data_IF_247590670608
#
_entry.id   IF_247590670608
#
_cell.length_a   1.000
_cell.length_b   1.000
_cell.length_c   1.000
_cell.angle_alpha   90.00
_cell.angle_beta   90.00
_cell.angle_gamma   90.00
#
_symmetry.space_group_name_H-M   'P 1'
#
loop_
_entity.id
_entity.type
_entity.pdbx_description
1 polymer ?
#
# COMPACT_ATOMS: atom_id res chain seq x y z
N UNK A 1 1.43 -5.02 -1.68
CA UNK A 1 0.78 -4.00 -2.13
C UNK A 1 0.96 -3.79 0.00
N UNK A 2 2.13 -2.70 0.18
CA UNK A 2 2.37 -2.84 2.00
C UNK A 2 1.72 -0.98 1.55
N UNK A 3 0.40 -1.73 2.59
CA UNK A 3 -0.23 -0.35 2.79
C UNK A 3 0.02 0.03 4.03
N UNK A 4 -0.05 1.70 4.29
CA UNK A 4 0.29 2.77 5.47
C UNK A 4 -0.88 2.43 6.80
N UNK A 5 -2.07 2.64 5.90
CA UNK A 5 -2.90 2.35 7.26
C UNK A 5 -3.02 0.76 7.55
N UNK A 6 -2.55 0.08 6.67
CA UNK A 6 -2.88 -1.42 7.68
C UNK A 6 -1.66 -1.68 8.66
N UNK A 7 -0.29 -1.27 8.60
CA UNK A 7 1.03 -0.76 9.07
C UNK A 7 0.20 -0.33 10.19
N UNK A 8 -0.76 0.68 10.10
CA UNK A 8 -1.11 1.56 11.27
C UNK A 8 -1.96 1.00 12.28
N UNK A 9 -2.92 0.09 12.10
CA UNK A 9 -3.82 -0.27 12.54
C UNK A 9 -3.35 -1.97 12.85
N UNK A 10 -2.47 -2.60 12.33
CA UNK A 10 -2.21 -3.98 12.75
C UNK A 10 -0.79 -4.21 13.25
N UNK A 11 0.25 -3.22 13.33
CA UNK A 11 1.33 -2.65 14.29
C UNK A 11 1.52 -1.96 15.19
N UNK A 12 0.71 -1.06 15.01
CA UNK A 12 0.24 0.29 16.58
C UNK A 12 -1.24 0.01 17.15
N UNK A 13 -2.15 -0.22 16.41
CA UNK A 13 -3.30 -0.02 16.82
C UNK A 13 -3.70 1.13 17.03
N UNK A 14 -3.73 1.98 15.94
CA UNK A 14 -4.25 3.39 15.78
C UNK A 14 -4.66 3.79 14.57
N UNK A 15 -5.40 4.74 14.04
CA UNK A 15 -6.00 5.07 13.14
C UNK A 15 -4.78 5.43 12.04
N UNK A 16 -5.19 5.69 10.92
CA UNK A 16 -3.84 6.49 9.90
C UNK A 16 -4.27 7.97 9.73
N UNK A 17 -3.25 8.08 10.66
CA UNK A 17 -3.61 9.89 10.57
C UNK A 17 -2.33 10.10 10.90
N UNK A 18 -1.28 9.67 9.82
CA UNK A 18 0.70 9.92 9.67
C UNK A 18 1.21 9.61 10.78
N UNK A 19 0.62 8.65 11.91
CA UNK A 19 1.68 8.15 12.92
C UNK A 19 2.81 7.44 13.10
N UNK A 20 2.88 6.42 11.88
CA UNK A 20 3.66 5.41 11.67
C UNK A 20 5.12 6.42 10.95
N UNK A 21 6.01 6.25 11.34
CA UNK A 21 7.24 6.70 10.54
C UNK A 21 8.40 6.24 9.79
N UNK A 22 8.52 6.56 8.83
CA UNK A 22 9.59 6.37 7.73
C UNK A 22 10.33 4.43 8.32
N UNK A 23 11.06 4.70 9.64
CA UNK A 23 11.95 3.50 10.47
C UNK A 23 10.92 2.45 10.40
N UNK A 24 9.66 2.46 11.09
CA UNK A 24 8.83 1.86 10.84
C UNK A 24 8.44 1.12 9.66
N UNK A 25 8.03 2.24 8.93
CA UNK A 25 7.61 1.71 7.60
C UNK A 25 8.95 0.87 6.70
N UNK A 26 9.84 0.86 6.55
CA UNK A 26 11.01 0.54 6.33
C UNK A 26 11.25 -1.25 7.11
N UNK A 27 11.53 -0.95 8.20
CA UNK A 27 11.78 -2.52 8.83
C UNK A 27 10.54 -3.28 8.66
N UNK A 28 9.08 -3.20 8.44
CA UNK A 28 8.34 -3.88 7.94
C UNK A 28 8.57 -4.40 6.52
N UNK A 29 8.57 -3.44 5.40
CA UNK A 29 9.09 -4.02 4.20
C UNK A 29 10.26 -4.95 4.21
N UNK A 30 11.56 -4.91 4.89
CA UNK A 30 12.64 -5.21 5.03
C UNK A 30 12.23 -6.97 4.98
N UNK A 31 11.47 -7.30 6.37
CA UNK A 31 10.63 -8.31 6.65
C UNK A 31 9.97 -8.76 5.87
N UNK A 32 8.98 -8.33 4.76
CA UNK A 32 8.16 -8.97 3.85
C UNK A 32 9.20 -9.37 2.64
N UNK A 33 10.37 -8.40 2.47
CA UNK A 33 11.02 -8.77 0.95
C UNK A 33 11.97 -9.84 1.60
N UNK A 34 12.26 -10.27 2.65
CA UNK A 34 13.28 -11.39 3.14
C UNK A 34 11.96 -12.92 2.59
N UNK A 35 10.98 -12.33 2.84
CA UNK A 35 10.26 -14.07 2.25
C UNK A 35 9.24 -13.98 1.04
N UNK A 36 9.07 -13.00 0.47
CA UNK A 36 8.11 -12.65 -0.74
C UNK A 36 9.30 -12.52 -1.52
N UNK A 37 9.11 -13.36 -3.03
CA UNK A 37 9.46 -13.06 -4.69
C UNK A 37 8.51 -11.90 -5.34
N UNK A 38 7.59 -11.42 -5.09
CA UNK A 38 6.47 -10.45 -5.68
C UNK A 38 7.13 -9.34 -5.80
N UNK A 39 6.85 -8.84 -6.71
CA UNK A 39 7.26 -7.47 -6.09
C UNK A 39 6.55 -6.52 -5.20
N UNK A 40 7.43 -5.51 -4.65
CA UNK A 40 6.61 -5.28 -3.27
C UNK A 40 6.24 -3.62 -4.12
N UNK A 41 4.86 -2.94 -3.55
CA UNK A 41 4.43 -1.46 -4.18
C UNK A 41 4.06 -1.53 -2.60
N UNK A 42 4.95 -0.02 -2.22
CA UNK A 42 5.17 0.39 -0.49
C UNK A 42 4.34 1.51 -0.55
N UNK A 43 3.44 2.08 0.21
CA UNK A 43 2.85 3.37 0.79
C UNK A 43 3.59 3.78 1.20
N UNK A 44 4.54 5.23 0.61
CA UNK A 44 5.42 5.96 1.19
C UNK A 44 5.07 7.50 2.14
N UNK A 45 3.39 7.45 1.90
CA UNK A 45 2.92 8.61 2.67
C UNK A 45 3.36 9.83 1.78
N UNK A 46 3.67 10.91 2.77
CA UNK A 46 4.21 12.06 2.14
C UNK A 46 4.82 12.43 1.83
N UNK A 47 6.23 11.22 1.87
CA UNK A 47 7.91 11.15 1.95
C UNK A 47 8.26 11.16 3.50
N UNK A 48 7.53 11.52 4.34
CA UNK A 48 7.95 12.16 5.92
C UNK A 48 8.34 12.91 5.74
N UNK A 49 8.17 14.10 5.03
CA UNK A 49 8.55 15.20 5.25
C UNK A 49 8.85 16.48 4.05
N UNK A 50 9.61 17.23 3.50
CA UNK A 50 10.10 17.70 2.53
C UNK A 50 10.76 16.98 1.37
N UNK A 51 11.34 17.65 0.01
CA UNK A 51 12.02 16.82 -0.77
C UNK A 51 13.04 16.37 -0.18
N UNK A 52 13.97 17.01 0.54
CA UNK A 52 14.91 16.20 0.95
C UNK A 52 14.79 14.79 1.73
N UNK A 53 13.55 14.94 2.45
CA UNK A 53 13.57 13.81 3.28
C UNK A 53 12.77 12.59 2.05
N UNK A 54 11.82 13.32 1.26
CA UNK A 54 11.54 12.19 0.45
C UNK A 54 12.48 11.34 0.11
N UNK A 55 13.81 11.92 -0.75
CA UNK A 55 14.88 11.66 -1.22
C UNK A 55 15.29 10.57 -0.51
N UNK A 56 15.70 10.88 1.13
CA UNK A 56 15.37 9.54 2.08
C UNK A 56 15.05 8.44 2.35
N UNK A 57 13.28 9.14 2.20
CA UNK A 57 12.76 7.71 2.00
C UNK A 57 13.10 6.88 1.18
N UNK A 58 12.99 7.39 -0.41
CA UNK A 58 13.13 6.43 -1.28
C UNK A 58 14.21 5.86 -1.39
N UNK A 59 15.43 5.97 -1.08
CA UNK A 59 16.62 5.50 -0.69
C UNK A 59 16.49 4.47 0.31
N UNK A 60 15.50 4.33 1.13
CA UNK A 60 15.59 3.70 2.38
C UNK A 60 14.42 2.75 2.08
N UNK A 61 13.88 2.83 1.57
CA UNK A 61 12.17 1.62 1.14
C UNK A 61 13.07 0.96 -0.14
N UNK A 62 14.10 1.24 -1.33
CA UNK A 62 14.49 0.38 -2.62
C UNK A 62 15.46 -0.38 -1.22
N UNK A 63 16.30 0.45 -0.02
CA UNK A 63 17.11 -0.36 0.11
C UNK A 63 16.41 -1.75 0.95
N UNK A 64 15.58 -1.45 0.98
CA UNK A 64 14.58 -2.43 2.01
C UNK A 64 13.82 -3.20 1.16
N UNK A 65 14.14 -3.15 -0.47
CA UNK A 65 13.67 -4.00 -0.81
C UNK A 65 12.14 -3.54 -2.05
N UNK A 66 11.51 -2.53 -2.05
CA UNK A 66 10.91 -1.88 -2.48
C UNK A 66 10.36 -1.76 -3.56
N UNK A 67 9.78 -2.33 -5.01
CA UNK A 67 9.86 -2.55 -6.27
C UNK A 67 8.90 -1.10 -6.83
N UNK A 68 8.05 -0.65 -5.98
CA UNK A 68 7.79 0.74 -6.26
C UNK A 68 7.24 0.99 -4.90
N UNK A 69 7.32 2.85 -5.04
CA UNK A 69 6.71 3.70 -3.52
C UNK A 69 5.59 4.37 -4.28
N UNK A 70 4.93 4.64 -3.92
CA UNK A 70 3.50 5.39 -3.98
C UNK A 70 3.85 6.81 -3.12
N UNK A 71 3.94 7.84 -3.25
CA UNK A 71 3.60 9.04 -2.90
C UNK A 71 2.74 10.17 -2.63
N UNK A 72 2.04 10.96 -1.93
CA UNK A 72 1.06 11.44 -1.95
C UNK A 72 1.23 13.05 -1.60
N UNK A 73 0.58 13.81 -1.98
CA UNK A 73 0.30 15.22 -2.19
C UNK A 73 -0.51 15.70 -1.26
N UNK A 74 -0.51 15.04 -0.05
CA UNK A 74 -1.15 15.38 1.38
C UNK A 74 0.03 16.05 2.37
N UNK A 75 -0.98 17.29 2.75
CA UNK A 75 -0.42 18.05 4.03
C UNK A 75 -0.53 16.92 5.31
N UNK A 76 1.26 16.64 5.82
CA UNK A 76 1.95 16.42 7.06
C UNK A 76 0.89 16.81 8.20
N UNK A 77 0.07 15.74 8.85
CA UNK A 77 -0.02 14.37 9.06
C UNK A 77 -0.87 14.32 8.15
N UNK A 78 -0.56 13.17 7.16
CA UNK A 78 -1.53 12.61 6.22
C UNK A 78 -2.68 12.00 6.96
N UNK A 79 -4.18 11.88 6.35
CA UNK A 79 -5.10 10.78 6.40
C UNK A 79 -5.31 9.89 5.33
N UNK A 80 -6.21 8.85 5.52
CA UNK A 80 -6.30 8.03 4.67
C UNK A 80 -7.70 9.04 3.90
N UNK A 81 -7.30 7.96 2.34
CA UNK A 81 -8.21 8.93 1.40
C UNK A 81 -9.08 8.65 1.38
N UNK A 82 -9.83 8.09 1.85
CA UNK A 82 -11.40 8.07 2.05
C UNK A 82 -11.48 8.71 3.49
N UNK A 83 -10.91 9.45 3.94
CA UNK A 83 -11.43 10.01 5.24
C UNK A 83 -11.85 11.74 4.99
N UNK A 84 -12.06 12.49 5.65
CA UNK A 84 -13.24 13.96 5.33
C UNK A 84 -11.95 14.58 5.84
N UNK A 85 -11.82 16.06 5.73
CA UNK A 85 -10.93 17.22 5.75
C UNK A 85 -9.51 16.59 5.53
N UNK A 86 -8.54 16.29 4.92
CA UNK A 86 -7.74 16.11 4.18
C UNK A 86 -7.45 17.66 3.41
N UNK A 87 -6.25 18.02 3.40
CA UNK A 87 -5.59 19.19 3.06
C UNK A 87 -4.70 18.64 1.74
N UNK A 88 -4.28 19.47 0.90
CA UNK A 88 -3.42 19.02 -0.21
C UNK A 88 -1.89 20.09 -0.14
N UNK A 89 -0.77 19.70 -0.29
CA UNK A 89 0.22 20.88 -0.62
C UNK A 89 0.44 21.72 -1.69
N UNK A 90 0.99 22.70 -2.22
CA UNK A 90 0.68 23.02 -3.59
C UNK A 90 1.78 22.36 -4.29
N UNK A 91 1.31 22.30 -5.87
CA UNK A 91 1.32 21.25 -6.55
C UNK A 91 3.29 21.81 -6.99
N UNK A 92 3.65 22.81 -6.89
CA UNK A 92 4.83 23.10 -7.06
C UNK A 92 5.86 22.65 -6.25
N UNK A 93 5.02 22.29 -4.54
CA UNK A 93 5.82 21.56 -3.37
C UNK A 93 6.13 19.84 -3.59
N UNK A 94 4.93 19.84 -4.50
CA UNK A 94 4.55 17.92 -4.80
C UNK A 94 5.90 17.39 -6.12
N UNK A 95 5.61 18.64 -7.08
CA UNK A 95 6.46 18.65 -8.09
C UNK A 95 7.99 18.24 -7.52
N UNK A 96 8.74 19.02 -6.75
CA UNK A 96 9.80 18.89 -6.35
C UNK A 96 10.47 17.79 -5.19
N UNK A 97 8.97 17.28 -4.55
CA UNK A 97 9.15 16.01 -4.12
C UNK A 97 9.26 15.11 -4.99
N UNK A 98 8.63 14.44 -5.98
CA UNK A 98 8.41 14.13 -7.06
C UNK A 98 10.23 13.69 -7.87
N UNK A 99 10.49 15.31 -8.26
CA UNK A 99 11.89 15.31 -8.70
C UNK A 99 13.13 14.70 -7.60
N UNK A 100 12.80 14.96 -6.67
CA UNK A 100 13.63 14.64 -5.16
C UNK A 100 13.64 12.65 -5.00
N UNK A 101 12.44 11.99 -5.44
CA UNK A 101 12.29 10.88 -5.43
C UNK A 101 12.99 10.19 -6.62
N UNK A 102 12.98 10.66 -7.68
CA UNK A 102 13.34 10.26 -9.18
C UNK A 102 14.82 10.13 -8.76
N UNK A 103 15.28 11.25 -9.11
CA UNK A 103 16.95 11.53 -8.56
C UNK A 103 17.44 10.92 -7.31
N UNK A 104 16.27 10.20 -6.36
CA UNK A 104 16.90 9.22 -5.19
C UNK A 104 16.72 7.89 -5.64
N UNK A 105 16.19 7.32 -7.15
CA UNK A 105 16.65 5.72 -7.20
C UNK A 105 18.19 4.99 -7.56
N UNK A 106 18.14 4.30 -6.86
CA UNK A 106 19.79 3.90 -7.43
C UNK A 106 19.28 2.84 -8.74
N UNK A 107 18.47 1.95 -8.43
CA UNK A 107 17.93 1.23 -9.67
C UNK A 107 16.94 1.75 -10.65
N UNK A 108 17.53 2.24 -11.60
CA UNK A 108 16.07 2.85 -12.85
C UNK A 108 15.17 1.84 -13.08
N UNK A 109 14.81 0.88 -12.32
CA UNK A 109 13.36 -0.31 -12.53
C UNK A 109 12.85 -0.04 -11.24
N UNK A 110 13.18 0.91 -10.55
CA UNK A 110 12.11 1.77 -9.16
C UNK A 110 11.34 2.60 -9.57
N UNK A 111 10.44 1.78 -9.57
CA UNK A 111 9.07 3.17 -9.73
C UNK A 111 8.25 4.21 -9.06
N UNK A 112 8.22 4.89 -9.27
CA UNK A 112 7.70 6.07 -8.60
C UNK A 112 6.12 5.97 -8.70
N UNK A 113 5.58 5.47 -8.09
CA UNK A 113 3.87 6.69 -8.26
C UNK A 113 3.52 7.69 -7.46
N UNK A 114 3.21 8.52 -8.59
CA UNK A 114 2.28 10.10 -8.08
C UNK A 114 1.35 9.52 -7.73
N UNK A 115 0.73 9.91 -6.29
CA UNK A 115 -1.18 9.86 -6.04
C UNK A 115 -1.17 11.45 -5.56
N UNK A 116 -2.06 11.77 -6.38
CA UNK A 116 -3.05 12.92 -5.71
C UNK A 116 -4.23 12.62 -4.91
N UNK A 117 -4.63 13.61 -3.61
CA UNK A 117 -5.68 13.28 -2.86
C UNK A 117 -6.77 14.61 -3.72
N UNK A 118 -6.30 15.07 -4.14
CA UNK A 118 -7.12 16.81 -4.75
C UNK A 118 -8.08 16.27 -5.19
N UNK A 119 -8.76 15.20 -5.79
CA UNK A 119 -10.12 15.04 -6.25
C UNK A 119 -11.28 15.41 -4.65
N UNK A 120 -10.91 14.91 -3.67
CA UNK A 120 -12.09 14.86 -2.71
C UNK A 120 -11.81 16.52 -1.96
N UNK A 121 -10.38 16.97 -2.07
CA UNK A 121 -10.04 18.68 -1.57
C UNK A 121 -10.91 19.83 -2.35
N UNK A 122 -10.43 19.25 -3.72
CA UNK A 122 -11.19 20.54 -4.57
C UNK A 122 -11.92 20.22 -5.97
N UNK A 123 -11.63 19.31 -6.78
CA UNK A 123 -11.93 18.69 -7.84
C UNK A 123 -11.15 17.75 -9.05
N UNK A 124 -12.22 16.86 -9.72
CA UNK A 124 -11.09 16.51 -10.59
C UNK A 124 -10.88 17.00 -11.27
N UNK A 125 -10.83 18.24 -12.19
CA UNK A 125 -10.08 19.37 -12.82
C UNK A 125 -8.79 19.40 -12.26
N UNK A 126 -8.67 19.58 -11.04
CA UNK A 126 -7.59 20.15 -9.71
C UNK A 126 -6.47 19.26 -9.90
N UNK A 127 -6.86 17.68 -9.88
CA UNK A 127 -6.87 16.48 -9.86
C UNK A 127 -5.79 16.42 -11.27
N UNK A 128 -6.14 16.41 -11.95
CA UNK A 128 -6.09 16.36 -13.64
C UNK A 128 -4.57 17.05 -14.11
N UNK A 129 -4.70 18.30 -13.49
CA UNK A 129 -3.95 19.53 -13.83
C UNK A 129 -2.42 19.27 -12.60
N UNK A 130 -2.67 18.44 -11.26
CA UNK A 130 -1.90 18.01 -10.97
C UNK A 130 -0.77 16.83 -11.16
N UNK A 131 -1.71 15.66 -11.41
CA UNK A 131 -1.08 14.36 -12.09
C UNK A 131 -0.38 14.69 -13.16
N UNK A 132 -1.02 15.53 -14.15
CA UNK A 132 -0.13 15.66 -15.21
C UNK A 132 1.24 16.55 -15.07
N UNK A 133 1.19 17.74 -14.07
CA UNK A 133 2.70 18.19 -13.19
C UNK A 133 3.39 17.33 -12.74
N UNK A 134 2.97 16.11 -11.82
CA UNK A 134 3.62 15.00 -11.41
C UNK A 134 4.43 14.07 -12.54
N UNK A 135 3.52 13.96 -13.52
CA UNK A 135 3.67 12.77 -15.01
C UNK A 135 5.23 13.93 -15.42
N UNK A 136 4.95 15.09 -15.60
CA UNK A 136 5.99 16.13 -16.22
C UNK A 136 7.29 15.97 -15.30
N UNK A 137 6.88 15.80 -14.25
CA UNK A 137 8.19 15.67 -12.83
C UNK A 137 8.94 14.31 -12.73
N UNK A 138 8.84 13.74 -13.59
CA UNK A 138 8.96 12.10 -13.77
C UNK A 138 8.36 11.56 -12.80
N UNK A 139 7.44 11.07 -12.75
CA UNK A 139 6.38 10.04 -12.15
C UNK A 139 6.20 8.66 -13.12
N UNK A 140 6.47 7.77 -13.07
CA UNK A 140 6.42 6.44 -13.89
C UNK A 140 4.69 6.09 -13.81
N UNK A 141 3.96 6.41 -12.73
CA UNK A 141 2.79 5.45 -12.50
C UNK A 141 1.85 6.89 -11.96
N UNK A 142 0.91 6.97 -12.56
CA UNK A 142 -0.26 8.21 -11.08
C UNK A 142 -1.72 7.30 -10.83
N UNK A 143 -1.69 7.78 -9.93
CA UNK A 143 -2.78 7.57 -8.70
C UNK A 143 -3.88 8.76 -8.14
N UNK A 144 -5.17 8.87 -8.85
CA UNK A 144 -5.98 9.62 -8.85
C UNK A 144 -6.64 8.94 -8.06
N UNK A 145 -6.77 10.03 -6.44
CA UNK A 145 -7.45 9.16 -5.40
C UNK A 145 -9.61 9.81 -5.18
N UNK A 146 -9.64 8.69 -4.86
CA UNK A 146 -11.08 8.94 -4.42
C UNK A 146 -12.01 9.50 -5.78
N UNK A 147 -11.98 8.46 -6.63
CA UNK A 147 -13.18 8.76 -7.47
C UNK A 147 -14.69 8.36 -7.14
N UNK A 148 -15.75 9.90 -7.47
CA UNK A 148 -16.67 9.13 -7.27
C UNK A 148 -17.91 8.34 -7.87
N UNK A 149 -17.35 8.72 -9.21
CA UNK A 149 -18.54 7.45 -9.92
C UNK A 149 -17.93 6.62 -11.42
N UNK A 150 -18.36 5.67 -11.63
CA UNK A 150 -17.64 5.01 -12.85
C UNK A 150 -17.41 5.77 -13.40
N UNK A 151 -17.76 6.95 -14.08
CA UNK A 151 -18.12 8.32 -14.77
C UNK A 151 -16.39 8.38 -14.77
N UNK A 152 -16.39 9.18 -13.38
CA UNK A 152 -15.42 9.71 -13.48
C UNK A 152 -14.04 8.92 -13.33
N UNK A 153 -14.03 7.32 -13.24
CA UNK A 153 -12.86 6.36 -13.50
C UNK A 153 -13.09 5.90 -14.80
N UNK A 154 -13.80 6.24 -15.95
CA UNK A 154 -13.90 6.15 -17.32
C UNK A 154 -12.70 7.06 -17.49
N UNK A 155 -13.36 8.51 -17.38
CA UNK A 155 -12.57 9.73 -17.67
C UNK A 155 -10.96 9.53 -17.40
N UNK A 156 -10.85 9.28 -16.14
CA UNK A 156 -9.33 9.04 -15.51
C UNK A 156 -8.83 8.31 -16.42
N UNK A 157 -9.39 6.60 -16.73
CA UNK A 157 -8.34 6.09 -16.86
C UNK A 157 -8.04 5.81 -18.89
N UNK A 158 -8.96 7.00 -19.19
CA UNK A 158 -8.63 7.50 -20.93
C UNK A 158 -8.05 8.41 -20.79
N UNK A 159 -7.47 9.08 -19.73
CA UNK A 159 -6.84 10.25 -19.69
C UNK A 159 -5.34 10.78 -20.06
N UNK A 160 -4.90 9.71 -19.49
CA UNK A 160 -2.81 9.62 -19.52
C UNK A 160 -2.59 8.47 -20.61
N UNK A 161 -1.52 8.54 -20.90
CA UNK A 161 -0.50 7.56 -21.57
C UNK A 161 0.44 7.06 -20.75
N UNK A 162 0.10 6.86 -19.62
CA UNK A 162 1.11 6.25 -18.19
C UNK A 162 0.11 5.56 -17.87
N UNK A 163 0.99 3.96 -16.91
CA UNK A 163 0.47 3.23 -16.25
C UNK A 163 -0.44 3.99 -15.33
N UNK A 164 -1.99 3.81 -14.81
CA UNK A 164 -2.56 4.08 -13.95
C UNK A 164 -2.77 3.46 -12.89
N UNK A 165 -3.03 3.68 -11.52
CA UNK A 165 -4.03 2.89 -10.54
C UNK A 165 -5.02 3.25 -10.13
N UNK A 166 -6.10 2.25 -9.86
CA UNK A 166 -7.10 2.26 -9.27
C UNK A 166 -7.18 1.79 -8.35
N UNK A 167 -7.54 2.63 -6.71
CA UNK A 167 -7.41 1.93 -5.89
C UNK A 167 -9.58 1.38 -5.24
N UNK A 168 -9.77 0.09 -4.96
CA UNK A 168 -10.93 -0.30 -4.86
C UNK A 168 -10.92 -0.66 -3.14
N UNK A 169 -11.67 0.37 -2.39
CA UNK A 169 -11.69 0.45 -0.88
C UNK A 169 -13.06 0.09 -0.55
N UNK A 170 -13.88 -0.72 -0.13
CA UNK A 170 -15.04 -1.69 0.55
C UNK A 170 -15.65 -0.61 1.63
N UNK A 171 -16.90 0.15 1.21
CA UNK A 171 -17.51 1.44 1.89
C UNK A 171 -16.48 2.61 1.75
N UNK A 172 -15.96 2.76 1.07
CA UNK A 172 -15.43 3.96 0.61
C UNK A 172 -16.02 4.93 -0.60
N UNK A 173 -15.50 5.81 -1.07
CA UNK A 173 -16.21 6.78 -2.08
C UNK A 173 -16.55 6.43 -3.56
N UNK A 174 -14.99 5.67 -3.61
CA UNK A 174 -15.29 4.96 -5.19
C UNK A 174 -16.32 3.89 -5.08
N UNK A 175 -17.00 4.17 -6.31
CA UNK A 175 -17.65 2.76 -6.35
C UNK A 175 -16.98 1.17 -6.50
N UNK A 176 -17.38 0.18 -6.25
CA UNK A 176 -16.36 -1.39 -6.09
C UNK A 176 -16.64 -1.63 -8.21
N UNK A 177 -15.33 -1.69 -8.54
CA UNK A 177 -15.15 -2.07 -10.08
C UNK A 177 -14.46 -3.85 -10.17
N UNK A 178 -14.47 -4.96 -10.86
CA UNK A 178 -13.77 -6.05 -11.48
C UNK A 178 -12.32 -5.35 -12.18
N UNK A 179 -11.77 -5.90 -11.74
CA UNK A 179 -10.23 -5.61 -12.88
C UNK A 179 -10.36 -5.82 -14.25
N UNK A 180 -11.15 -6.35 -14.82
CA UNK A 180 -11.66 -6.61 -15.90
C UNK A 180 -12.53 -5.30 -16.28
N UNK A 181 -13.55 -5.04 -15.82
CA UNK A 181 -13.93 -3.22 -15.59
C UNK A 181 -12.77 -2.40 -16.12
N UNK A 182 -12.05 -2.26 -14.75
CA UNK A 182 -11.01 -1.26 -14.66
C UNK A 182 -9.76 -1.40 -15.31
N UNK A 183 -9.35 -2.29 -16.06
CA UNK A 183 -8.48 -2.89 -17.07
C UNK A 183 -9.44 -2.32 -18.51
N UNK A 184 -10.22 -2.22 -18.93
CA UNK A 184 -11.49 -2.06 -19.84
C UNK A 184 -11.48 -0.43 -20.02
N UNK A 185 -10.94 0.39 -18.84
CA UNK A 185 -11.15 1.52 -18.59
C UNK A 185 -9.75 2.46 -18.64
N UNK A 186 -9.29 1.48 -18.91
CA UNK A 186 -7.47 2.12 -18.88
C UNK A 186 -6.97 1.65 -17.97
N UNK A 187 -7.10 1.14 -16.65
CA UNK A 187 -6.29 1.01 -15.72
C UNK A 187 -5.43 -0.22 -15.76
N UNK A 188 -3.97 -0.06 -15.32
CA UNK A 188 -2.95 -0.82 -15.28
C UNK A 188 -2.53 -1.53 -14.44
N UNK A 189 -3.50 -1.12 -12.77
CA UNK A 189 -3.25 -1.79 -11.42
C UNK A 189 -4.16 -1.49 -10.80
N UNK A 190 -4.36 -2.65 -10.11
CA UNK A 190 -5.72 -2.00 -8.97
C UNK A 190 -5.59 -2.82 -7.40
N UNK A 191 -5.49 -1.53 -6.46
CA UNK A 191 -5.03 -2.26 -4.95
C UNK A 191 -6.67 -2.55 -4.54
N UNK A 192 -6.50 -3.92 -4.00
CA UNK A 192 -7.25 -4.18 -2.56
C UNK A 192 -6.42 -4.23 -1.24
N UNK A 193 -6.07 -2.42 -0.92
CA UNK A 193 -5.40 -2.46 0.21
C UNK A 193 -5.52 -3.26 2.07
N UNK A 194 -6.93 -3.08 1.81
CA UNK A 194 -7.65 -3.45 3.11
C UNK A 194 -8.19 -4.44 2.98
N UNK A 195 -8.45 -5.39 2.25
CA UNK A 195 -9.71 -6.65 2.02
C UNK A 195 -8.98 -7.32 3.14
N UNK A 196 -7.90 -7.78 2.89
CA UNK A 196 -7.24 -9.15 3.69
C UNK A 196 -7.44 -9.17 4.94
N UNK A 197 -7.26 -7.59 5.69
CA UNK A 197 -6.72 -7.78 7.10
C UNK A 197 -7.98 -6.88 7.84
N UNK A 198 -9.28 -6.89 6.98
CA UNK A 198 -10.77 -6.35 7.36
C UNK A 198 -11.39 -7.84 7.74
N UNK A 199 -11.26 -8.83 6.81
CA UNK A 199 -11.50 -10.03 6.98
C UNK A 199 -10.59 -10.49 7.91
N UNK A 200 -9.48 -10.68 8.48
CA UNK A 200 -8.87 -11.04 9.55
C UNK A 200 -8.71 -10.56 10.70
N UNK A 201 -9.52 -9.06 10.88
CA UNK A 201 -10.09 -8.60 11.93
C UNK A 201 -11.23 -8.81 12.69
N UNK A 202 -12.19 -9.09 11.64
CA UNK A 202 -13.28 -9.79 11.93
C UNK A 202 -13.80 -11.16 12.08
N UNK A 203 -12.41 -12.31 11.68
CA UNK A 203 -12.52 -13.63 12.34
C UNK A 203 -11.44 -13.47 13.36
N UNK A 204 -10.84 -12.65 13.53
CA UNK A 204 -9.74 -12.90 15.05
C UNK A 204 -10.92 -12.49 16.45
N UNK A 205 -11.82 -11.17 15.72
CA UNK A 205 -12.55 -10.71 16.69
C UNK A 205 -14.18 -11.88 16.86
N UNK A 206 -14.49 -12.21 16.21
CA UNK A 206 -14.93 -13.32 16.40
C UNK A 206 -15.19 -15.17 17.46
N UNK A 207 -14.00 -15.12 16.88
CA UNK A 207 -12.80 -16.28 17.59
C UNK A 207 -12.74 -15.91 19.10
N UNK A 208 -12.27 -14.44 19.30
CA UNK A 208 -12.08 -14.36 20.85
C UNK A 208 -13.51 -14.02 21.43
N UNK A 209 -14.37 -13.75 20.80
CA UNK A 209 -15.80 -13.82 21.45
C UNK A 209 -16.33 -14.95 22.09
N UNK A 210 -15.96 -15.76 20.85
CA UNK A 210 -16.47 -17.56 20.90
C UNK A 210 -15.50 -17.75 22.84
N UNK A 211 -14.32 -17.22 22.61
CA UNK A 211 -13.55 -17.62 23.50
C UNK A 211 -14.01 -17.47 24.79
N UNK A 212 -14.40 -15.95 24.85
CA UNK A 212 -14.26 -15.56 25.88
C UNK A 212 -15.87 -16.21 26.78
N UNK A 213 -16.61 -16.03 25.80
CA UNK A 213 -17.90 -16.48 26.65
C UNK A 213 -18.55 -18.55 26.77
N UNK A 214 -17.20 -19.35 25.89
CA UNK A 214 -17.39 -20.77 26.05
C UNK A 214 -16.28 -21.42 26.72
N UNK A 215 -15.44 -20.39 27.26
CA UNK A 215 -14.32 -20.79 27.37
C UNK A 215 -13.43 -22.23 26.75
N UNK A 216 -13.54 -21.91 25.46
CA UNK A 216 -13.08 -22.93 24.10
C UNK A 216 -13.01 -22.34 22.58
N UNK A 217 -12.10 -23.10 21.99
CA UNK A 217 -12.13 -22.92 20.26
C UNK A 217 -13.06 -23.68 19.92
N UNK A 218 -13.43 -24.99 20.10
CA UNK A 218 -14.28 -25.97 19.64
C UNK A 218 -15.20 -25.70 18.74
N UNK A 219 -16.10 -24.48 18.67
CA UNK A 219 -17.21 -23.65 18.21
C UNK A 219 -16.55 -23.03 16.79
N UNK A 220 -15.26 -22.91 16.77
CA UNK A 220 -15.08 -22.01 15.31
C UNK A 220 -13.62 -22.71 15.04
N UNK A 221 -13.58 -24.09 15.01
CA UNK A 221 -12.23 -24.58 14.12
C UNK A 221 -12.74 -24.59 12.64
N UNK A 222 -13.70 -24.24 12.23
CA UNK A 222 -14.04 -24.27 10.70
C UNK A 222 -13.63 -23.37 9.91
N UNK A 223 -13.01 -22.02 10.52
CA UNK A 223 -12.35 -21.05 10.01
C UNK A 223 -11.07 -20.82 10.57
N UNK A 224 -9.94 -21.64 11.14
CA UNK A 224 -9.16 -22.10 11.70
C UNK A 224 -8.27 -22.46 10.41
N UNK A 225 -6.86 -21.38 10.02
CA UNK A 225 -5.87 -22.76 9.20
C UNK A 225 -5.51 -24.29 10.39
N UNK A 226 -5.80 -25.03 9.73
CA UNK A 226 -4.98 -26.41 9.83
C UNK A 226 -3.61 -25.98 10.63
N UNK A 227 -3.19 -27.26 11.11
CA UNK A 227 -1.78 -27.57 11.71
C UNK A 227 -0.73 -27.68 10.25
N UNK A 228 -1.16 -28.33 9.70
CA UNK A 228 -0.31 -28.31 8.96
C UNK A 228 -0.26 -27.18 7.26
N UNK A 229 -1.43 -26.73 7.17
CA UNK A 229 -1.38 -25.14 6.30
C UNK A 229 -0.81 -24.06 7.02
N UNK A 230 -0.45 -24.60 8.68
CA UNK A 230 -0.15 -23.24 9.26
C UNK A 230 1.72 -23.32 9.31
N UNK A 231 2.52 -24.51 9.12
CA UNK A 231 3.72 -24.88 9.12
C UNK A 231 3.91 -24.91 7.80
N UNK A 232 3.40 -25.66 6.60
CA UNK A 232 3.26 -24.82 5.14
C UNK A 232 3.69 -23.86 4.61
N UNK A 233 2.40 -22.50 5.07
CA UNK A 233 3.09 -21.05 5.01
C UNK A 233 3.86 -20.70 5.44
N UNK A 234 4.71 -21.06 6.27
CA UNK A 234 5.83 -20.41 7.10
C UNK A 234 6.69 -20.94 6.31
N UNK A 235 6.99 -22.01 5.64
CA UNK A 235 8.62 -22.95 4.75
C UNK A 235 8.86 -23.78 5.96
N UNK A 236 8.30 -24.24 6.44
CA UNK A 236 8.15 -25.45 7.36
C UNK A 236 9.34 -26.25 6.79
N UNK A 237 8.89 -27.07 5.68
CA UNK A 237 9.30 -28.30 4.97
C UNK A 237 11.08 -27.80 4.70
N UNK A 238 11.23 -26.47 4.46
CA UNK A 238 11.92 -26.25 4.22
C UNK A 238 13.41 -26.22 4.76
N UNK A 239 13.36 -25.91 6.17
CA UNK A 239 14.16 -25.72 7.17
C UNK A 239 14.14 -27.13 7.50
N UNK A 240 13.19 -28.26 7.96
CA UNK A 240 13.61 -29.21 8.17
C UNK A 240 14.47 -30.31 7.51
N UNK A 241 14.14 -30.08 5.60
CA UNK A 241 15.49 -30.18 5.06
C UNK A 241 16.83 -29.90 4.92
N UNK A 242 16.86 -27.83 5.77
CA UNK A 242 18.17 -27.73 6.50
C UNK A 242 18.77 -28.02 7.12
N UNK A 243 17.73 -28.76 8.27
CA UNK A 243 18.40 -29.04 9.54
C UNK A 243 18.78 -30.58 8.82
N UNK A 244 18.22 -31.69 8.31
CA UNK A 244 18.84 -33.09 8.47
C UNK A 244 19.73 -32.62 7.18
N UNK A 245 20.26 -31.56 6.31
CA UNK A 245 20.84 -31.69 5.61
C UNK A 245 22.63 -30.99 6.10
N UNK A 246 22.23 -30.75 6.94
CA UNK A 246 23.29 -29.73 7.63
C UNK A 246 23.39 -30.54 9.01
N UNK A 247 22.65 -31.60 9.76
CA UNK A 247 22.88 -32.41 10.65
C UNK A 247 23.96 -33.10 10.49
N UNK A 248 25.01 -33.13 12.00
CA UNK A 248 26.19 -34.12 12.05
C UNK A 248 25.42 -35.75 11.87
N UNK A 249 26.43 -36.34 11.57
CA UNK A 249 25.87 -37.92 11.38
C UNK A 249 26.70 -38.74 12.49
N UNK A 250 25.93 -38.73 13.07
CA UNK A 250 26.96 -40.06 14.28
C UNK A 250 27.75 -40.75 13.55
N UNK A 251 29.13 -41.18 13.98
CA UNK A 251 30.08 -42.08 13.59
C UNK A 251 29.71 -43.58 13.40
#
# INVERSE_FOLDING_TARGET
YITGAGLANSMLGVPDIGLVTVTELRDHVARIAETVDVPLVVDGDTGFGNAVNTYRTVRLLERAGASAIQLEDQVFPKKCGHFAGKAVISADEMVQKIHAAVDARENEEMVIIARTDARSVSSLEEAFDRVELYREAGADVLFVEAPESIEELRVIGARFDVPLIANMVEGGKTPLCTVDELSEMGFSAVLFANAALRVSHRAISEMLKELHTTGSTNGRLDVMATWEERQSMVGKPFYDELELKYSIKEK
#
